data_IF_422798804692
#
_entry.id   IF_422798804692
#
_cell.length_a   1.000
_cell.length_b   1.000
_cell.length_c   1.000
_cell.angle_alpha   90.00
_cell.angle_beta   90.00
_cell.angle_gamma   90.00
#
_symmetry.space_group_name_H-M   'P 1'
#
loop_
_entity.id
_entity.type
_entity.pdbx_description
1 polymer ?
#
# COMPACT_ATOMS: atom_id res chain seq x y z
N UNK A 1 -29.75 24.14 38.65
CA UNK A 1 -28.85 24.37 37.38
C UNK A 1 -28.03 23.29 37.05
N UNK A 2 -28.72 21.97 36.10
CA UNK A 2 -29.42 22.11 35.27
C UNK A 2 -28.22 22.36 34.20
N UNK A 3 -27.73 21.49 33.26
CA UNK A 3 -28.15 20.52 32.69
C UNK A 3 -28.36 20.78 31.19
N UNK A 4 -27.99 19.78 30.42
CA UNK A 4 -27.84 19.43 28.96
C UNK A 4 -26.18 19.38 28.53
N UNK A 5 -25.95 17.87 28.18
CA UNK A 5 -26.62 16.77 27.40
C UNK A 5 -27.33 17.61 26.01
N UNK A 6 -26.49 16.74 25.25
CA UNK A 6 -27.11 16.59 23.66
C UNK A 6 -26.16 15.55 23.55
N UNK A 7 -26.90 14.00 22.96
CA UNK A 7 -26.71 12.64 22.57
C UNK A 7 -27.55 12.74 20.91
N UNK A 8 -26.72 12.62 20.01
CA UNK A 8 -27.73 12.11 18.87
C UNK A 8 -26.42 11.72 17.48
N UNK A 9 -26.79 10.81 17.39
CA UNK A 9 -27.08 9.73 16.46
C UNK A 9 -26.65 10.28 15.05
N UNK A 10 -25.72 8.70 14.59
CA UNK A 10 -26.15 8.15 13.36
C UNK A 10 -25.53 6.79 13.24
N UNK A 11 -26.65 5.76 13.84
CA UNK A 11 -26.36 4.10 13.38
C UNK A 11 -27.26 3.93 11.81
N UNK A 12 -27.00 3.07 11.28
CA UNK A 12 -27.52 2.23 10.17
C UNK A 12 -26.89 2.46 8.59
N UNK A 13 -26.15 1.73 8.28
CA UNK A 13 -25.67 1.74 6.87
C UNK A 13 -25.33 -0.29 6.92
N UNK A 14 -26.21 -0.94 7.26
CA UNK A 14 -26.27 -2.56 7.27
C UNK A 14 -26.44 -2.81 5.80
N UNK A 15 -25.39 -3.87 5.04
CA UNK A 15 -26.05 -4.68 3.59
C UNK A 15 -25.22 -3.84 2.50
N UNK A 16 -24.03 -3.69 2.48
CA UNK A 16 -23.01 -3.63 1.54
C UNK A 16 -22.53 -5.23 0.95
N UNK A 17 -23.95 -5.79 0.26
CA UNK A 17 -23.19 -7.53 0.04
C UNK A 17 -22.57 -7.82 -1.37
N UNK A 18 -21.17 -7.52 -1.70
CA UNK A 18 -20.25 -7.63 -2.29
C UNK A 18 -20.63 -8.31 -3.50
N UNK A 19 -21.42 -9.01 -4.19
CA UNK A 19 -21.39 -10.59 -4.64
C UNK A 19 -20.77 -10.57 -6.23
N UNK A 20 -19.77 -10.47 -6.17
CA UNK A 20 -18.73 -9.73 -7.55
C UNK A 20 -17.96 -10.90 -8.09
N UNK A 21 -17.45 -12.19 -7.51
CA UNK A 21 -16.60 -13.03 -7.66
C UNK A 21 -17.22 -14.64 -7.98
N UNK A 22 -17.61 -15.27 -9.04
CA UNK A 22 -17.59 -16.36 -9.67
C UNK A 22 -16.67 -16.41 -10.45
N UNK A 23 -16.08 -17.53 -9.29
CA UNK A 23 -14.53 -18.51 -10.09
C UNK A 23 -15.19 -19.35 -10.76
N UNK A 24 -15.30 -19.61 -12.16
CA UNK A 24 -15.77 -20.69 -12.86
C UNK A 24 -15.06 -21.82 -12.43
N UNK A 25 -15.28 -22.71 -11.82
CA UNK A 25 -14.87 -24.23 -12.05
C UNK A 25 -15.17 -24.93 -13.22
N UNK A 26 -13.59 -25.09 -13.82
CA UNK A 26 -13.69 -25.86 -15.06
C UNK A 26 -13.20 -27.48 -14.55
N UNK A 27 -13.57 -28.22 -14.98
CA UNK A 27 -14.01 -29.62 -14.46
C UNK A 27 -13.36 -30.86 -16.12
N UNK A 28 -12.90 -32.00 -15.69
CA UNK A 28 -12.32 -33.17 -16.18
C UNK A 28 -11.75 -33.01 -17.15
N UNK A 29 -11.17 -33.93 -17.92
CA UNK A 29 -11.14 -35.86 -17.63
C UNK A 29 -10.31 -36.34 -17.10
N UNK A 30 -10.11 -37.56 -17.25
CA UNK A 30 -8.88 -38.56 -15.91
C UNK A 30 -8.55 -39.77 -17.21
N UNK A 31 -7.63 -40.01 -16.83
CA UNK A 31 -6.35 -41.34 -17.24
C UNK A 31 -6.66 -41.90 -18.27
N UNK A 32 -5.89 -43.43 -19.21
CA UNK A 32 -4.73 -43.77 -17.77
C UNK A 32 -3.56 -44.44 -18.62
N UNK A 33 -2.55 -44.77 -17.37
CA UNK A 33 -1.58 -44.85 -17.49
C UNK A 33 -0.84 -45.82 -18.59
N UNK A 34 0.89 -45.81 -18.33
CA UNK A 34 1.62 -47.15 -18.57
C UNK A 34 2.77 -47.06 -17.91
N UNK A 35 2.87 -48.00 -17.08
CA UNK A 35 4.80 -48.61 -17.08
C UNK A 35 5.68 -48.02 -17.25
N UNK A 36 7.58 -48.14 -16.91
CA UNK A 36 7.64 -47.79 -15.57
C UNK A 36 9.57 -47.59 -16.03
N UNK A 37 10.53 -47.82 -14.95
CA UNK A 37 10.47 -47.45 -13.52
C UNK A 37 12.19 -47.49 -13.01
N UNK A 38 12.43 -47.65 -11.95
CA UNK A 38 13.17 -47.44 -10.93
C UNK A 38 13.91 -46.12 -11.01
N UNK A 39 15.16 -45.46 -9.81
CA UNK A 39 15.04 -45.95 -8.41
C UNK A 39 15.57 -45.09 -7.43
N UNK A 40 15.90 -45.55 -6.24
CA UNK A 40 16.28 -44.49 -5.41
C UNK A 40 15.89 -42.74 -5.33
N UNK A 41 16.15 -42.15 -4.25
CA UNK A 41 15.41 -41.12 -3.55
C UNK A 41 16.15 -40.25 -2.70
N UNK A 42 15.72 -38.97 -2.87
CA UNK A 42 16.00 -37.76 -1.80
C UNK A 42 14.51 -36.91 -1.79
N UNK A 43 14.59 -36.08 -0.49
CA UNK A 43 13.59 -35.24 -0.55
C UNK A 43 12.81 -34.56 -1.56
N UNK A 44 11.32 -34.83 -1.72
CA UNK A 44 10.90 -33.28 -2.47
C UNK A 44 10.92 -32.48 -1.93
N UNK A 45 12.30 -31.25 -2.65
CA UNK A 45 12.30 -30.26 -2.52
C UNK A 45 11.03 -29.72 -3.26
N UNK A 46 9.99 -28.89 -2.38
CA UNK A 46 8.92 -27.57 -3.09
C UNK A 46 9.90 -26.88 -4.39
N UNK A 47 9.27 -26.69 -5.92
CA UNK A 47 9.95 -25.78 -6.36
C UNK A 47 10.23 -24.57 -5.54
N UNK A 48 11.23 -23.63 -5.51
CA UNK A 48 11.15 -22.41 -5.45
C UNK A 48 10.17 -21.65 -5.99
N UNK A 49 9.21 -20.89 -5.48
CA UNK A 49 8.33 -20.54 -6.11
C UNK A 49 8.55 -19.08 -6.53
N UNK A 50 8.74 -19.49 -7.96
CA UNK A 50 8.98 -18.27 -8.71
C UNK A 50 8.43 -16.91 -8.30
N UNK A 51 9.34 -16.23 -7.88
CA UNK A 51 9.37 -14.59 -7.25
C UNK A 51 8.51 -14.38 -7.64
N UNK A 52 7.16 -14.51 -7.08
CA UNK A 52 5.87 -13.26 -7.51
C UNK A 52 6.15 -12.16 -7.48
N UNK A 53 6.25 -11.37 -8.70
CA UNK A 53 6.10 -9.83 -8.46
C UNK A 53 4.73 -9.38 -7.36
N UNK A 54 5.51 -8.36 -6.62
CA UNK A 54 4.06 -8.32 -5.61
C UNK A 54 3.32 -6.82 -6.18
N UNK A 55 2.19 -7.65 -5.63
CA UNK A 55 0.80 -6.63 -6.16
C UNK A 55 0.87 -5.30 -5.56
N UNK A 56 0.82 -4.19 -6.60
CA UNK A 56 0.03 -2.56 -6.28
C UNK A 56 -0.71 -2.38 -5.71
N UNK A 57 -1.03 -1.62 -4.91
CA UNK A 57 -2.53 -1.36 -4.47
C UNK A 57 -2.29 0.44 -4.61
N UNK A 58 -2.51 1.18 -5.22
CA UNK A 58 -2.48 2.47 -4.90
C UNK A 58 -3.83 3.52 -4.51
N UNK A 59 -4.06 4.04 -3.48
CA UNK A 59 -5.12 4.59 -2.47
C UNK A 59 -4.57 5.80 -2.83
N UNK A 60 -5.27 6.72 -3.24
CA UNK A 60 -5.11 8.30 -3.10
C UNK A 60 -6.60 9.17 -2.90
N UNK A 61 -6.41 9.97 -2.51
CA UNK A 61 -7.65 10.84 -2.30
C UNK A 61 -6.70 12.27 -0.87
N UNK A 62 -7.59 13.05 -0.89
CA UNK A 62 -7.32 14.07 0.09
C UNK A 62 -7.24 13.34 1.27
N UNK A 63 -6.54 14.70 2.09
CA UNK A 63 -6.69 14.98 3.92
C UNK A 63 -7.77 14.68 3.97
N UNK A 64 -7.83 14.26 5.26
CA UNK A 64 -9.14 13.03 6.02
C UNK A 64 -10.13 12.43 4.92
N UNK A 65 -9.74 11.78 3.42
CA UNK A 65 -10.98 11.06 2.75
C UNK A 65 -10.82 9.95 2.78
N UNK A 66 -10.72 9.79 4.18
CA UNK A 66 -10.75 7.66 4.61
C UNK A 66 -10.18 7.22 3.94
N UNK A 67 -8.69 7.63 3.28
CA UNK A 67 -7.48 6.68 2.92
C UNK A 67 -6.99 5.49 3.52
N UNK A 68 -6.87 5.75 5.02
CA UNK A 68 -5.94 5.30 6.02
C UNK A 68 -7.11 4.11 6.61
N UNK A 69 -8.52 4.56 6.90
CA UNK A 69 -9.53 3.48 6.60
C UNK A 69 -9.68 2.17 5.96
N UNK A 70 -9.77 2.82 4.83
CA UNK A 70 -9.37 1.84 2.99
C UNK A 70 -8.49 0.83 3.37
N UNK A 71 -7.44 1.39 3.72
CA UNK A 71 -5.87 0.48 4.25
C UNK A 71 -6.12 -0.18 4.90
N UNK A 72 -6.51 0.35 5.99
CA UNK A 72 -6.97 -0.70 7.16
C UNK A 72 -7.95 -2.09 6.84
N UNK A 73 -8.72 -1.78 6.21
CA UNK A 73 -9.97 -2.68 5.62
C UNK A 73 -9.50 -3.31 4.82
N UNK A 74 -8.28 -2.71 3.42
CA UNK A 74 -7.97 -3.98 2.87
C UNK A 74 -6.52 -4.78 3.48
N UNK A 75 -5.97 -4.50 4.48
CA UNK A 75 -5.06 -4.76 5.05
C UNK A 75 -5.73 -6.07 5.84
N UNK A 76 -7.09 -5.61 6.48
CA UNK A 76 -7.99 -6.75 7.19
C UNK A 76 -8.13 -7.93 6.48
N UNK A 77 -8.55 -7.88 5.33
CA UNK A 77 -9.20 -9.05 4.12
C UNK A 77 -8.23 -9.60 3.58
N UNK A 78 -7.18 -9.15 3.38
CA UNK A 78 -6.05 -9.94 3.21
C UNK A 78 -4.79 -10.81 3.44
N UNK A 79 -5.78 -11.03 5.25
CA UNK A 79 -5.15 -12.14 6.06
C UNK A 79 -4.10 -12.89 6.15
N UNK A 80 -3.90 -13.67 4.85
CA UNK A 80 -2.30 -14.85 4.67
C UNK A 80 -1.89 -13.97 3.94
N UNK A 81 -1.64 -13.21 3.35
CA UNK A 81 -0.71 -12.06 2.30
C UNK A 81 0.20 -11.62 3.35
N UNK A 82 1.62 -11.31 3.25
CA UNK A 82 2.51 -10.37 3.68
C UNK A 82 2.18 -8.95 3.08
N UNK A 83 1.49 -8.14 3.76
CA UNK A 83 0.88 -6.88 3.29
C UNK A 83 1.69 -5.40 3.64
N UNK A 84 2.34 -4.85 2.86
CA UNK A 84 2.81 -3.56 3.57
C UNK A 84 1.94 -2.12 3.04
N UNK A 85 2.12 -1.33 4.26
CA UNK A 85 1.88 0.20 3.94
C UNK A 85 2.64 1.00 3.90
N UNK A 86 3.00 1.66 2.81
CA UNK A 86 3.61 2.81 2.30
C UNK A 86 2.99 4.07 2.11
N UNK A 87 3.32 5.35 3.05
CA UNK A 87 2.71 6.35 3.24
C UNK A 87 3.26 7.40 2.25
N UNK A 88 2.74 8.42 1.32
CA UNK A 88 3.60 9.06 0.47
C UNK A 88 4.32 10.29 1.65
N UNK A 89 3.10 10.71 2.80
CA UNK A 89 3.70 11.18 3.48
C UNK A 89 5.05 10.86 4.37
N UNK A 90 5.42 10.27 4.00
CA UNK A 90 7.24 9.60 4.46
C UNK A 90 8.13 10.18 4.14
N UNK A 91 7.62 10.36 2.36
CA UNK A 91 8.56 11.09 1.55
C UNK A 91 8.90 12.42 1.39
N UNK A 92 8.02 13.37 1.99
CA UNK A 92 8.28 14.81 2.08
C UNK A 92 9.55 15.16 2.58
N UNK A 93 10.06 16.23 1.72
CA UNK A 93 11.11 16.82 1.78
C UNK A 93 11.29 17.67 3.29
N UNK A 94 12.61 17.61 3.47
CA UNK A 94 13.18 18.63 4.45
C UNK A 94 12.88 20.25 4.15
N UNK A 95 12.39 21.07 4.64
CA UNK A 95 12.35 22.11 4.49
C UNK A 95 13.82 22.64 4.42
N UNK A 96 13.98 23.86 3.74
CA UNK A 96 15.58 24.33 3.56
C UNK A 96 15.37 25.20 4.89
N UNK A 97 16.20 26.21 4.76
CA UNK A 97 16.29 26.81 6.52
C UNK A 97 15.36 28.37 6.13
N UNK A 98 15.13 28.98 4.84
CA UNK A 98 14.06 29.65 4.21
C UNK A 98 13.15 29.26 4.41
N UNK A 99 12.59 28.33 4.38
CA UNK A 99 11.28 27.46 4.20
C UNK A 99 10.78 27.44 5.45
N UNK A 100 11.98 26.83 6.33
CA UNK A 100 11.39 26.64 7.43
C UNK A 100 10.60 28.00 8.59
N UNK A 101 11.89 29.18 8.03
CA UNK A 101 11.22 30.01 8.87
C UNK A 101 9.76 30.63 8.52
N UNK A 102 9.43 30.19 7.15
CA UNK A 102 8.22 30.34 6.59
C UNK A 102 6.96 29.01 6.87
N UNK A 103 7.45 27.58 6.98
CA UNK A 103 6.86 27.08 7.45
C UNK A 103 5.04 26.93 7.35
N UNK A 104 4.58 27.95 7.90
CA UNK A 104 3.28 28.19 7.64
C UNK A 104 2.58 28.18 6.35
N UNK A 105 3.55 28.81 5.55
CA UNK A 105 3.08 29.50 4.07
C UNK A 105 3.49 29.10 3.07
N UNK A 106 3.96 27.55 3.39
CA UNK A 106 4.62 26.44 2.93
C UNK A 106 3.52 25.22 2.14
N UNK A 107 3.15 25.33 1.26
CA UNK A 107 2.25 24.73 0.28
C UNK A 107 2.79 23.07 0.09
N UNK A 108 2.55 21.78 1.46
CA UNK A 108 2.77 20.66 1.72
C UNK A 108 2.00 20.19 0.43
N UNK A 109 0.63 20.68 -0.31
CA UNK A 109 0.05 19.65 -0.87
C UNK A 109 0.78 19.97 -2.69
N UNK A 110 1.95 20.64 -2.96
CA UNK A 110 2.55 21.00 -4.11
C UNK A 110 3.18 19.63 -4.19
N UNK A 111 3.24 18.90 -5.87
CA UNK A 111 4.07 17.84 -5.87
C UNK A 111 5.88 18.38 -5.51
N UNK A 112 6.47 19.01 -5.40
CA UNK A 112 7.78 19.22 -5.33
C UNK A 112 7.84 19.52 -3.69
N UNK A 113 7.08 19.27 -2.60
CA UNK A 113 7.33 18.77 -1.77
C UNK A 113 7.51 17.80 -1.45
N UNK A 114 7.52 16.48 -2.45
CA UNK A 114 7.80 15.42 -2.07
C UNK A 114 9.07 15.01 -2.90
N UNK A 115 9.44 13.83 -1.90
CA UNK A 115 10.92 13.52 -2.75
C UNK A 115 10.47 12.07 -3.22
N UNK A 116 9.91 12.30 -4.94
CA UNK A 116 9.55 11.63 -5.92
C UNK A 116 10.34 10.52 -6.40
N UNK A 117 11.38 10.97 -6.49
CA UNK A 117 12.98 9.74 -6.83
C UNK A 117 12.84 8.81 -5.70
N UNK A 118 13.22 9.39 -4.00
CA UNK A 118 13.50 8.20 -3.59
C UNK A 118 11.72 7.09 -3.17
N UNK A 119 10.76 7.91 -3.29
CA UNK A 119 9.69 6.74 -2.98
C UNK A 119 9.64 6.05 -4.65
N UNK A 120 10.15 6.26 -5.98
CA UNK A 120 10.09 5.67 -6.95
C UNK A 120 11.50 4.29 -7.13
N UNK A 121 12.28 4.75 -6.13
CA UNK A 121 12.96 3.73 -5.70
C UNK A 121 13.00 2.77 -4.83
N UNK A 122 12.15 3.33 -3.75
CA UNK A 122 11.18 2.56 -2.45
C UNK A 122 10.35 1.61 -3.15
N UNK A 123 9.60 1.88 -4.29
CA UNK A 123 8.60 0.79 -4.97
C UNK A 123 9.30 -0.13 -6.16
N UNK A 124 10.34 0.77 -6.64
CA UNK A 124 11.14 -0.38 -7.45
C UNK A 124 11.93 -1.79 -6.33
N UNK A 125 12.61 -1.20 -5.41
CA UNK A 125 13.02 -2.11 -4.43
C UNK A 125 11.92 -3.01 -4.15
N UNK A 126 10.80 -2.81 -3.63
CA UNK A 126 9.78 -3.42 -3.09
C UNK A 126 9.11 -4.15 -4.59
N UNK A 127 9.28 -3.84 -4.89
CA UNK A 127 8.37 -4.65 -6.45
C UNK A 127 9.42 -6.18 -7.04
N UNK A 128 11.13 -5.61 -6.65
CA UNK A 128 11.70 -6.65 -6.85
C UNK A 128 11.91 -7.61 -5.50
N UNK A 129 11.06 -7.79 -4.75
CA UNK A 129 10.96 -8.45 -3.36
C UNK A 129 12.28 -8.25 -2.65
N UNK A 130 12.61 -7.03 -2.64
CA UNK A 130 13.81 -6.17 -1.68
C UNK A 130 13.38 -5.48 -0.49
N UNK A 131 14.11 -5.64 0.63
CA UNK A 131 13.81 -5.10 1.55
C UNK A 131 13.95 -3.55 1.84
N UNK A 132 13.35 -2.23 2.14
CA UNK A 132 13.76 -1.18 1.90
C UNK A 132 13.60 -0.59 3.24
N UNK A 133 14.48 0.74 3.66
CA UNK A 133 14.40 1.73 4.65
C UNK A 133 13.84 3.10 4.48
N UNK A 134 12.51 2.86 4.72
CA UNK A 134 11.26 4.33 4.00
C UNK A 134 11.87 5.02 5.45
N UNK A 135 11.98 6.41 5.09
CA UNK A 135 12.54 7.84 5.52
C UNK A 135 10.97 7.51 6.62
N UNK A 136 11.44 8.58 7.72
CA UNK A 136 10.60 8.97 8.61
C UNK A 136 10.91 10.68 8.82
N UNK A 137 9.62 11.15 8.35
CA UNK A 137 9.61 12.62 8.34
C UNK A 137 8.65 13.28 9.67
N UNK A 138 9.37 14.08 10.51
CA UNK A 138 8.64 14.72 11.33
C UNK A 138 7.71 15.96 11.17
N UNK A 139 6.76 15.68 10.91
CA UNK A 139 5.85 17.01 10.91
C UNK A 139 5.41 18.18 11.84
N UNK A 140 6.14 17.38 13.19
CA UNK A 140 6.14 19.02 13.41
C UNK A 140 7.30 19.90 13.81
N UNK A 141 8.27 19.45 12.94
CA UNK A 141 9.51 20.11 12.99
C UNK A 141 9.83 20.21 11.21
N UNK A 142 8.99 19.95 10.27
CA UNK A 142 8.76 19.91 8.98
C UNK A 142 10.34 19.13 8.20
N UNK A 143 10.87 18.52 9.18
CA UNK A 143 12.51 17.71 8.45
C UNK A 143 12.18 16.01 8.74
N UNK A 144 13.36 15.53 8.08
CA UNK A 144 13.13 14.41 7.93
C UNK A 144 14.35 13.93 9.18
N UNK A 145 14.14 12.62 9.50
CA UNK A 145 15.11 11.96 10.89
C UNK A 145 15.98 11.35 9.96
N UNK A 146 17.07 12.16 9.72
CA UNK A 146 18.36 11.37 9.09
C UNK A 146 18.98 9.84 9.22
N UNK A 147 18.77 9.97 11.20
CA UNK A 147 19.29 8.65 11.73
C UNK A 147 18.52 7.74 12.04
N UNK A 148 17.09 8.12 11.17
CA UNK A 148 16.06 6.89 11.82
C UNK A 148 15.10 6.86 10.41
N UNK A 149 14.93 4.77 9.80
CA UNK A 149 14.40 5.07 9.11
C UNK A 149 13.43 3.81 9.36
N UNK A 150 11.90 3.99 8.87
CA UNK A 150 11.03 2.61 9.20
C UNK A 150 11.55 1.32 7.96
N UNK A 151 12.60 0.42 8.71
CA UNK A 151 13.11 -0.42 7.41
C UNK A 151 11.59 -1.51 7.35
N UNK A 152 11.64 -1.58 5.73
CA UNK A 152 10.12 -2.53 5.03
C UNK A 152 10.89 -4.11 4.52
N UNK A 153 10.06 -4.76 5.15
CA UNK A 153 10.55 -6.32 4.16
C UNK A 153 9.85 -6.52 3.28
N UNK A 154 10.19 -7.34 1.80
CA UNK A 154 9.45 -8.00 1.08
C UNK A 154 8.27 -8.45 1.38
N UNK A 155 6.94 -7.98 0.67
CA UNK A 155 6.13 -8.79 0.84
C UNK A 155 4.80 -8.55 -0.86
N UNK A 156 4.02 -9.73 -0.09
CA UNK A 156 3.35 -10.27 -1.49
C UNK A 156 2.42 -9.02 -1.90
N UNK A 157 1.90 -7.84 -1.31
CA UNK A 157 0.89 -7.17 -1.66
C UNK A 157 1.58 -5.78 -1.29
N UNK A 158 2.12 -4.36 -1.67
CA UNK A 158 2.30 -3.47 -1.08
C UNK A 158 1.07 -2.19 -1.62
N UNK A 159 0.69 -1.77 -0.33
CA UNK A 159 -0.02 -0.48 -0.60
C UNK A 159 0.62 0.44 -0.38
N UNK A 160 0.48 1.66 -1.45
CA UNK A 160 0.79 3.23 -1.67
C UNK A 160 -0.19 3.86 -1.30
N UNK A 161 -0.09 4.73 -0.22
CA UNK A 161 -1.06 5.55 -0.26
C UNK A 161 -0.82 7.15 -0.23
N UNK A 162 -1.42 8.11 -0.52
CA UNK A 162 -1.30 9.33 -0.43
C UNK A 162 -1.82 10.55 -1.08
N UNK A 163 -1.97 11.84 -0.71
CA UNK A 163 -2.55 12.87 -1.67
C UNK A 163 -2.44 12.94 -2.80
N UNK A 164 -0.95 12.72 -3.48
CA UNK A 164 -0.97 13.11 -4.53
C UNK A 164 0.09 11.65 -5.66
N UNK A 165 -0.34 10.60 -5.01
CA UNK A 165 0.71 9.40 -5.48
C UNK A 165 0.84 8.58 -6.98
N UNK A 166 -0.69 9.32 -7.60
CA UNK A 166 -1.28 9.67 -9.18
C UNK A 166 -0.58 10.48 -9.95
N UNK A 167 0.23 11.67 -9.12
CA UNK A 167 0.86 13.11 -9.66
C UNK A 167 1.42 12.71 -10.92
N UNK A 168 2.73 11.56 -10.18
CA UNK A 168 3.72 11.07 -11.05
C UNK A 168 3.62 9.90 -11.94
N UNK A 169 3.46 10.01 -13.33
CA UNK A 169 2.70 8.89 -13.90
C UNK A 169 4.07 7.88 -14.10
N UNK A 170 5.09 8.07 -13.41
CA UNK A 170 6.06 6.88 -13.12
C UNK A 170 5.25 6.07 -12.19
N UNK A 171 4.76 6.21 -10.80
CA UNK A 171 4.09 5.93 -10.08
C UNK A 171 3.25 4.89 -11.17
N UNK A 172 2.54 4.99 -12.17
CA UNK A 172 0.79 4.18 -12.19
C UNK A 172 1.75 3.13 -13.51
N UNK A 173 2.97 2.93 -13.53
CA UNK A 173 3.39 1.67 -14.38
C UNK A 173 4.07 0.67 -12.93
N UNK A 174 3.67 0.75 -11.70
CA UNK A 174 3.86 -0.06 -11.06
C UNK A 174 2.16 -0.77 -10.88
N UNK A 175 1.06 0.08 -10.64
CA UNK A 175 -0.12 0.04 -10.61
C UNK A 175 -0.91 -1.51 -10.74
N UNK A 176 -1.53 -2.56 -10.50
CA UNK A 176 -2.07 -3.65 -9.90
C UNK A 176 -3.30 -3.42 -10.84
N UNK A 177 -3.57 -2.73 -11.91
CA UNK A 177 -4.75 -2.46 -13.08
C UNK A 177 -6.19 -2.05 -12.20
N UNK A 178 -6.34 -1.51 -10.76
CA UNK A 178 -7.42 -1.18 -10.05
C UNK A 178 -6.96 0.34 -9.40
N UNK A 179 -7.34 1.00 -10.02
CA UNK A 179 -7.25 2.70 -9.04
C UNK A 179 -7.94 2.67 -8.09
N UNK A 180 -7.90 2.55 -6.81
CA UNK A 180 -9.07 2.96 -5.79
C UNK A 180 -8.91 4.54 -5.24
N UNK A 181 -9.55 5.30 -6.41
CA UNK A 181 -9.40 6.60 -5.92
C UNK A 181 -10.80 7.48 -5.88
N UNK A 182 -10.57 7.89 -4.30
CA UNK A 182 -11.59 8.01 -3.81
C UNK A 182 -12.45 9.52 -4.02
N UNK A 183 -13.04 9.28 -5.28
CA UNK A 183 -14.20 10.57 -5.76
C UNK A 183 -15.35 9.99 -5.00
N UNK A 184 -15.04 10.38 -3.75
CA UNK A 184 -16.97 10.49 -3.14
C UNK A 184 -16.72 11.59 -1.67
N UNK A 185 -16.43 12.70 -2.11
CA UNK A 185 -17.04 13.77 -0.89
C UNK A 185 -17.59 15.02 -2.35
#
# INVERSE_FOLDING_TARGET
MSEKAVDDVMDSAVGAHFSGLRLSSRSAPSSPSSAAAHSHGAAGLASPSALRQPFVIGVSGGTASGKTTVCDMIIQQLHDHRVVLVSQDSFYRGLTAEESAHAQDYNFDHPDAFDSEQLLECMGQLKCAQAVNVPIYDFKYHQRCSESFRKVNASDVIILEGILIFHDQRVRKYDGHENFCGHRC
#
